data_IF_275588320708
#
_entry.id   IF_275588320708
#
_cell.length_a   1.000
_cell.length_b   1.000
_cell.length_c   1.000
_cell.angle_alpha   90.00
_cell.angle_beta   90.00
_cell.angle_gamma   90.00
#
_symmetry.space_group_name_H-M   'P 1'
#
loop_
_entity.id
_entity.type
_entity.pdbx_description
1 polymer ?
#
# COMPACT_ATOMS: atom_id res chain seq x y z
N UNK A 1 32.52 55.08 -71.05
CA UNK A 1 31.28 54.99 -70.21
C UNK A 1 31.33 53.00 -69.92
N UNK A 2 31.23 53.02 -68.90
CA UNK A 2 31.57 51.35 -68.95
C UNK A 2 30.32 50.60 -69.19
N UNK A 3 31.02 49.23 -69.58
CA UNK A 3 29.67 47.65 -69.83
C UNK A 3 29.90 47.46 -68.41
N UNK A 4 28.49 47.71 -67.57
CA UNK A 4 28.79 46.63 -66.65
C UNK A 4 27.83 45.18 -66.32
N UNK A 5 28.53 43.98 -66.97
CA UNK A 5 28.07 42.63 -67.70
C UNK A 5 27.21 42.52 -66.22
N UNK A 6 26.04 41.85 -66.90
CA UNK A 6 24.92 41.15 -65.76
C UNK A 6 25.72 40.02 -65.58
N UNK A 7 26.14 39.58 -64.02
CA UNK A 7 26.27 38.29 -64.11
C UNK A 7 24.91 37.19 -63.65
N UNK A 8 24.55 35.91 -63.80
CA UNK A 8 23.34 35.80 -63.56
C UNK A 8 23.63 35.11 -62.01
N UNK A 9 22.33 34.55 -60.95
CA UNK A 9 22.77 34.41 -59.56
C UNK A 9 23.27 32.91 -59.64
N UNK A 10 24.34 32.60 -59.35
CA UNK A 10 25.10 31.97 -58.90
C UNK A 10 24.43 30.78 -57.85
N UNK A 11 23.81 29.81 -58.57
CA UNK A 11 23.26 28.82 -57.79
C UNK A 11 24.24 28.28 -56.61
N UNK A 12 23.80 28.57 -55.59
CA UNK A 12 24.76 28.01 -54.62
C UNK A 12 25.13 26.20 -54.68
N UNK A 13 26.32 25.92 -55.02
CA UNK A 13 27.00 24.84 -55.61
C UNK A 13 27.10 23.59 -53.82
N UNK A 14 26.08 23.10 -53.76
CA UNK A 14 26.38 22.40 -51.80
C UNK A 14 27.37 21.52 -52.43
N UNK A 15 28.45 21.52 -51.42
CA UNK A 15 30.02 20.85 -51.56
C UNK A 15 29.76 19.31 -51.49
N UNK A 16 30.36 18.55 -52.41
CA UNK A 16 30.55 17.22 -52.61
C UNK A 16 31.01 16.59 -51.08
N UNK A 17 30.52 16.67 -49.60
CA UNK A 17 31.31 16.44 -48.43
C UNK A 17 30.47 16.29 -47.73
N UNK A 18 29.19 17.17 -47.42
CA UNK A 18 28.51 17.28 -46.50
C UNK A 18 27.20 16.13 -46.35
N UNK A 19 27.48 14.73 -45.27
CA UNK A 19 26.68 13.33 -45.36
C UNK A 19 24.94 14.29 -45.47
N UNK A 20 24.47 13.97 -46.18
CA UNK A 20 22.72 13.62 -46.29
C UNK A 20 22.06 14.48 -44.67
N UNK A 21 22.05 15.32 -44.36
CA UNK A 21 21.78 16.05 -43.30
C UNK A 21 20.41 15.79 -42.74
N UNK A 22 19.67 15.52 -43.71
CA UNK A 22 18.33 15.13 -43.83
C UNK A 22 17.82 13.17 -43.11
N UNK A 23 18.40 12.22 -43.43
CA UNK A 23 18.69 11.10 -42.89
C UNK A 23 19.02 11.40 -41.74
N UNK A 24 20.14 11.44 -40.88
CA UNK A 24 20.72 12.26 -39.55
C UNK A 24 19.63 13.16 -38.88
N UNK A 25 19.08 13.72 -39.36
CA UNK A 25 18.07 14.46 -39.05
C UNK A 25 16.51 13.63 -38.44
N UNK A 26 16.29 12.83 -39.56
CA UNK A 26 15.43 11.89 -39.11
C UNK A 26 15.18 10.99 -37.78
N UNK A 27 16.60 10.29 -37.88
CA UNK A 27 17.16 9.67 -36.70
C UNK A 27 17.06 9.98 -35.81
N UNK A 28 17.94 11.27 -35.62
CA UNK A 28 17.78 12.16 -34.43
C UNK A 28 16.49 12.28 -33.84
N UNK A 29 15.50 12.78 -34.77
CA UNK A 29 13.86 12.96 -34.67
C UNK A 29 13.35 11.21 -33.76
N UNK A 30 13.31 10.31 -34.37
CA UNK A 30 13.00 8.91 -33.81
C UNK A 30 13.57 8.67 -32.30
N UNK A 31 14.86 8.96 -32.30
CA UNK A 31 15.83 8.80 -30.84
C UNK A 31 15.05 9.73 -29.86
N UNK A 32 14.69 10.88 -30.48
CA UNK A 32 13.89 12.19 -29.21
C UNK A 32 12.68 11.36 -29.03
N UNK A 33 11.81 11.30 -29.78
CA UNK A 33 10.47 10.13 -29.94
C UNK A 33 10.78 9.19 -28.90
N UNK A 34 11.52 7.94 -28.99
CA UNK A 34 12.01 6.44 -28.00
C UNK A 34 12.39 7.05 -26.93
N UNK A 35 12.93 8.23 -26.60
CA UNK A 35 13.74 8.94 -25.17
C UNK A 35 12.22 9.29 -24.15
N UNK A 36 11.58 9.91 -25.42
CA UNK A 36 10.18 11.00 -24.70
C UNK A 36 9.07 9.56 -24.24
N UNK A 37 9.04 8.79 -25.02
CA UNK A 37 8.02 7.78 -25.09
C UNK A 37 8.77 6.47 -23.59
N UNK A 38 9.90 6.50 -23.65
CA UNK A 38 10.73 5.76 -22.46
C UNK A 38 10.44 6.52 -21.41
N UNK A 39 10.77 7.86 -20.84
CA UNK A 39 10.78 8.67 -19.92
C UNK A 39 9.26 8.69 -19.32
N UNK A 40 8.11 9.07 -20.18
CA UNK A 40 6.83 8.79 -19.62
C UNK A 40 6.46 7.31 -19.30
N UNK A 41 7.14 6.20 -19.89
CA UNK A 41 6.75 5.28 -19.52
C UNK A 41 7.65 4.93 -18.03
N UNK A 42 8.39 5.48 -17.83
CA UNK A 42 9.11 5.28 -16.59
C UNK A 42 8.90 5.87 -15.41
N UNK A 43 8.26 7.02 -15.60
CA UNK A 43 7.00 8.01 -14.96
C UNK A 43 6.25 7.43 -14.23
N UNK A 44 5.47 7.04 -15.23
CA UNK A 44 3.82 6.23 -15.39
C UNK A 44 4.35 4.72 -13.98
N UNK A 45 5.36 4.01 -14.50
CA UNK A 45 5.69 2.93 -13.41
C UNK A 45 6.31 3.48 -12.29
N UNK A 46 6.96 4.65 -11.78
CA UNK A 46 7.54 5.41 -10.57
C UNK A 46 6.03 5.77 -10.27
N UNK A 47 4.98 6.43 -10.28
CA UNK A 47 3.65 6.55 -10.15
C UNK A 47 3.24 5.39 -9.50
N UNK A 48 3.30 4.31 -10.49
CA UNK A 48 2.38 2.62 -10.03
C UNK A 48 3.46 2.74 -8.80
N UNK A 49 4.57 2.57 -8.75
CA UNK A 49 5.05 1.78 -7.67
C UNK A 49 5.24 2.94 -6.12
N UNK A 50 4.84 3.77 -6.21
CA UNK A 50 4.34 4.92 -5.37
C UNK A 50 3.19 4.52 -4.90
N UNK A 51 2.39 4.41 -5.62
CA UNK A 51 0.73 4.44 -5.51
C UNK A 51 0.62 2.49 -4.17
N UNK A 52 1.44 1.73 -4.73
CA UNK A 52 1.16 0.41 -4.61
C UNK A 52 2.06 0.37 -3.04
N UNK A 53 3.29 1.14 -2.85
CA UNK A 53 3.83 1.40 -1.73
C UNK A 53 2.97 2.14 -0.67
N UNK A 54 2.17 3.08 -1.06
CA UNK A 54 1.22 3.73 0.20
C UNK A 54 0.20 2.90 0.20
N UNK A 55 -0.27 2.06 -0.65
CA UNK A 55 -1.67 0.92 -0.62
C UNK A 55 -0.74 -0.10 1.05
N UNK A 56 0.63 -0.61 0.44
CA UNK A 56 0.74 -1.19 1.16
C UNK A 56 1.48 -1.01 2.89
N UNK A 57 1.45 0.26 3.08
CA UNK A 57 1.82 1.05 4.66
C UNK A 57 0.62 1.18 4.80
N UNK A 58 -0.64 1.46 4.07
CA UNK A 58 -2.11 1.37 4.82
C UNK A 58 -2.43 -0.36 4.99
N UNK A 59 -2.55 -1.02 4.53
CA UNK A 59 -2.55 -2.33 5.01
C UNK A 59 -1.76 -2.88 6.10
N UNK A 60 -0.49 -2.38 6.40
CA UNK A 60 0.87 -3.21 7.25
C UNK A 60 -0.08 -2.24 8.73
N UNK A 61 -0.02 -0.98 8.53
CA UNK A 61 -0.72 -0.07 9.58
C UNK A 61 -1.96 -0.70 10.14
N UNK A 62 -3.32 -1.16 9.40
CA UNK A 62 -4.28 -2.14 9.73
C UNK A 62 -4.12 -2.76 10.47
N UNK A 63 -3.25 -4.13 9.49
CA UNK A 63 -3.22 -5.40 10.31
C UNK A 63 -2.25 -5.17 11.87
N UNK A 64 -1.49 -4.38 11.78
CA UNK A 64 -0.40 -4.19 13.04
C UNK A 64 -1.70 -3.46 14.18
N UNK A 65 -2.12 -2.40 13.85
CA UNK A 65 -3.65 -1.99 15.04
C UNK A 65 -4.52 -3.42 15.03
N UNK A 66 -4.99 -4.26 14.44
CA UNK A 66 -5.88 -5.55 14.18
C UNK A 66 -5.38 -6.48 15.04
N UNK A 67 -4.15 -6.41 14.79
CA UNK A 67 -3.34 -7.49 15.43
C UNK A 67 -3.04 -7.02 17.34
N UNK A 68 -2.68 -5.81 17.23
CA UNK A 68 -2.70 -4.87 19.10
C UNK A 68 -4.10 -5.50 19.86
N UNK A 69 -5.19 -5.55 18.46
CA UNK A 69 -6.63 -5.59 19.08
C UNK A 69 -7.23 -7.19 19.62
N UNK A 70 -6.39 -8.07 18.57
CA UNK A 70 -6.54 -9.27 18.66
C UNK A 70 -5.64 -9.84 20.33
N UNK A 71 -4.28 -9.77 20.17
CA UNK A 71 -3.58 -9.60 21.66
C UNK A 71 -4.38 -9.40 22.59
N UNK A 72 -5.33 -7.72 22.79
CA UNK A 72 -5.81 -7.53 23.75
C UNK A 72 -7.06 -8.24 24.42
N UNK A 73 -7.77 -8.54 23.35
CA UNK A 73 -8.73 -9.70 22.92
C UNK A 73 -8.76 -10.99 23.57
N UNK A 74 -7.58 -11.01 23.11
CA UNK A 74 -7.12 -12.41 23.90
C UNK A 74 -6.58 -12.48 25.13
N UNK A 75 -6.00 -11.62 25.89
CA UNK A 75 -6.07 -11.38 27.25
C UNK A 75 -6.74 -10.61 28.11
N UNK A 76 -7.90 -9.99 27.65
CA UNK A 76 -8.94 -9.59 27.87
C UNK A 76 -10.23 -10.36 28.07
N UNK A 77 -10.19 -11.50 26.67
CA UNK A 77 -11.13 -12.52 26.89
C UNK A 77 -10.72 -13.54 27.58
N UNK A 78 -9.44 -13.98 27.56
CA UNK A 78 -9.00 -15.00 28.28
C UNK A 78 -9.60 -14.11 30.35
N UNK A 79 -9.03 -13.19 30.36
CA UNK A 79 -9.26 -12.70 31.31
C UNK A 79 -11.18 -12.35 31.51
N UNK A 80 -11.75 -12.05 30.46
CA UNK A 80 -13.49 -12.09 30.89
C UNK A 80 -13.89 -14.02 30.96
N UNK A 81 -13.63 -14.81 29.68
CA UNK A 81 -13.48 -16.01 29.85
C UNK A 81 -13.10 -16.79 31.48
N UNK A 82 -11.92 -16.25 32.15
CA UNK A 82 -11.72 -17.09 33.37
C UNK A 82 -12.67 -16.03 34.23
N UNK A 83 -13.03 -15.19 34.25
CA UNK A 83 -13.84 -14.30 34.97
C UNK A 83 -15.26 -14.65 34.78
N UNK A 84 -15.60 -15.55 33.77
CA UNK A 84 -17.31 -16.24 33.65
C UNK A 84 -17.06 -17.57 33.51
N UNK A 85 -16.04 -17.78 33.05
CA UNK A 85 -16.23 -19.90 33.31
C UNK A 85 -15.87 -20.18 34.33
N UNK A 86 -16.75 -19.86 35.81
CA UNK A 86 -16.03 -20.53 36.91
C UNK A 86 -15.99 -22.17 36.59
N UNK A 87 -14.94 -22.94 36.74
CA UNK A 87 -14.70 -24.19 36.81
C UNK A 87 -16.05 -25.11 37.40
N UNK A 88 -16.22 -26.60 36.60
CA UNK A 88 -17.22 -27.06 37.52
C UNK A 88 -17.44 -27.16 38.98
N UNK A 89 -16.29 -27.26 39.61
CA UNK A 89 -16.54 -27.62 40.73
C UNK A 89 -16.45 -26.16 41.65
N UNK A 90 -15.90 -24.64 40.92
CA UNK A 90 -16.82 -23.83 41.55
C UNK A 90 -18.08 -23.72 41.41
N UNK A 91 -18.56 -24.05 40.10
CA UNK A 91 -20.00 -24.17 39.92
C UNK A 91 -20.70 -25.21 41.11
N UNK A 92 -19.80 -26.39 41.35
CA UNK A 92 -20.53 -26.92 42.31
C UNK A 92 -20.72 -26.63 43.87
N UNK A 93 -19.90 -25.95 44.11
CA UNK A 93 -19.53 -25.50 45.27
C UNK A 93 -20.42 -24.03 45.80
N UNK A 94 -21.09 -23.09 44.66
CA UNK A 94 -22.03 -22.21 44.44
C UNK A 94 -23.12 -22.94 44.42
N UNK A 95 -23.75 -23.92 43.74
CA UNK A 95 -24.90 -24.99 44.43
C UNK A 95 -25.38 -25.44 45.12
N UNK A 96 -23.79 -25.48 45.89
CA UNK A 96 -23.97 -26.52 47.08
C UNK A 96 -24.09 -25.63 48.36
N UNK A 97 -23.79 -24.57 48.29
CA UNK A 97 -23.79 -23.23 49.04
C UNK A 97 -25.14 -22.71 49.03
N UNK A 98 -25.92 -22.54 47.87
CA UNK A 98 -26.48 -21.85 47.56
C UNK A 98 -27.88 -23.24 48.47
N UNK A 99 -27.77 -24.44 48.19
CA UNK A 99 -28.67 -25.25 49.05
C UNK A 99 -28.35 -25.44 50.73
N UNK A 100 -27.23 -25.21 51.38
CA UNK A 100 -27.23 -24.97 52.47
C UNK A 100 -27.64 -23.57 53.00
N UNK A 101 -27.53 -23.09 52.04
CA UNK A 101 -27.96 -21.59 52.68
C UNK A 101 -29.94 -21.55 52.31
N UNK A 102 -30.29 -22.31 51.40
CA UNK A 102 -31.78 -22.31 50.99
C UNK A 102 -32.17 -23.45 52.57
N UNK A 103 -31.54 -24.16 52.92
CA UNK A 103 -31.95 -25.45 54.14
C UNK A 103 -32.11 -24.59 55.13
N UNK A 104 -33.64 -24.67 55.61
CA UNK A 104 -34.31 -23.82 56.89
C UNK A 104 -33.59 -24.47 57.75
N UNK A 105 -32.96 -23.76 59.30
CA UNK A 105 -32.51 -23.98 60.12
C UNK A 105 -34.04 -24.48 60.84
N UNK A 106 -34.54 -26.00 60.54
CA UNK A 106 -35.65 -26.11 61.20
C UNK A 106 -34.62 -27.49 61.98
N UNK A 107 -34.62 -26.96 63.41
CA UNK A 107 -34.85 -27.83 64.52
C UNK A 107 -35.24 -26.61 66.00
N UNK A 108 -36.66 -26.94 66.03
CA UNK A 108 -37.18 -26.03 67.33
C UNK A 108 -35.86 -26.46 68.54
N UNK A 109 -35.93 -26.82 69.47
CA UNK A 109 -35.79 -26.73 70.91
C UNK A 109 -36.98 -27.49 71.48
N UNK A 110 -36.96 -28.71 71.31
CA UNK A 110 -38.19 -29.44 72.36
C UNK A 110 -38.07 -29.09 73.77
N UNK A 111 -38.54 -29.19 74.67
CA UNK A 111 -38.58 -28.48 76.21
C UNK A 111 -38.20 -29.81 76.97
#
# INVERSE_FOLDING_TARGET
SGFRGSTPPQKLSASPGDPPLAPVLQLLRSQLQEKDALIHHLEHACERSRAQREREERLLVTAWYNMGLALQQHEGGMAAARSGAQSFLAQQRLATAARRARAPHGRAPSS
#
